data_IF_150532946671
#
_entry.id   IF_150532946671
#
_cell.length_a   1.000
_cell.length_b   1.000
_cell.length_c   1.000
_cell.angle_alpha   90.00
_cell.angle_beta   90.00
_cell.angle_gamma   90.00
#
_symmetry.space_group_name_H-M   'P 1'
#
loop_
_entity.id
_entity.type
_entity.pdbx_description
1 polymer ?
#
# COMPACT_ATOMS: atom_id res chain seq x y z
N UNK A 1 11.61 0.81 -4.15
CA UNK A 1 11.03 0.60 -5.89
C UNK A 1 9.75 0.76 -5.88
N UNK A 2 8.49 -0.05 -5.64
CA UNK A 2 7.07 0.52 -6.06
C UNK A 2 6.58 2.09 -5.53
N UNK A 3 6.96 1.76 -3.95
CA UNK A 3 6.73 2.99 -3.71
C UNK A 3 7.66 4.67 -4.18
N UNK A 4 8.61 4.10 -4.80
CA UNK A 4 9.35 5.39 -5.77
C UNK A 4 8.64 5.76 -6.92
N UNK A 5 8.30 4.63 -7.50
CA UNK A 5 7.35 4.21 -8.67
C UNK A 5 5.46 5.46 -8.54
N UNK A 6 5.56 4.78 -7.20
CA UNK A 6 4.29 5.94 -6.87
C UNK A 6 4.53 7.70 -6.84
N UNK A 7 5.09 7.38 -5.83
CA UNK A 7 6.04 9.07 -5.73
C UNK A 7 6.20 9.84 -7.32
N UNK A 8 6.92 9.07 -7.97
CA UNK A 8 7.54 9.77 -9.22
C UNK A 8 5.85 9.99 -10.07
N UNK A 9 5.32 8.66 -9.94
CA UNK A 9 3.87 8.86 -10.95
C UNK A 9 3.03 10.18 -10.69
N UNK A 10 2.92 10.03 -8.86
CA UNK A 10 2.06 11.53 -8.30
C UNK A 10 2.92 12.84 -8.88
N UNK A 11 4.47 12.57 -8.86
CA UNK A 11 4.86 14.25 -9.31
C UNK A 11 4.89 14.59 -10.33
N UNK A 12 4.85 13.13 -11.44
CA UNK A 12 4.95 13.95 -12.67
C UNK A 12 3.27 13.69 -13.45
N UNK A 13 2.18 13.35 -12.82
CA UNK A 13 1.11 14.00 -12.87
C UNK A 13 0.67 15.34 -12.24
N UNK A 14 0.91 15.52 -11.22
CA UNK A 14 1.33 16.83 -10.46
C UNK A 14 1.45 17.94 -10.82
N UNK A 15 2.50 17.70 -12.06
CA UNK A 15 3.57 18.92 -12.67
C UNK A 15 2.57 19.27 -13.36
N UNK A 16 1.94 18.04 -14.64
CA UNK A 16 0.81 18.15 -15.49
C UNK A 16 -0.42 18.22 -15.50
N UNK A 17 -1.09 18.17 -14.58
CA UNK A 17 -2.45 18.99 -14.50
C UNK A 17 -2.28 20.50 -14.28
N UNK A 18 -3.74 20.77 -14.54
CA UNK A 18 -3.82 22.20 -14.78
C UNK A 18 -4.93 22.58 -12.85
N UNK A 19 -5.00 23.27 -12.93
CA UNK A 19 -6.01 24.20 -11.53
C UNK A 19 -7.10 23.50 -11.89
N UNK A 20 -7.90 23.55 -11.12
CA UNK A 20 -7.75 22.92 -9.46
C UNK A 20 -6.77 21.58 -8.59
N UNK A 21 -5.86 20.63 -10.13
CA UNK A 21 -5.25 19.88 -9.33
C UNK A 21 -4.18 19.81 -9.60
N UNK A 22 -3.36 20.83 -10.08
CA UNK A 22 -2.16 21.26 -10.08
C UNK A 22 -1.16 20.92 -8.94
N UNK A 23 -0.18 20.22 -8.64
CA UNK A 23 0.67 19.99 -7.76
C UNK A 23 -0.23 19.21 -6.27
N UNK A 24 -1.60 18.99 -6.17
CA UNK A 24 -2.46 18.03 -5.85
C UNK A 24 -2.30 16.64 -6.06
N UNK A 25 -1.30 15.94 -6.01
CA UNK A 25 -1.46 14.51 -6.22
C UNK A 25 -0.68 13.98 -4.88
N UNK A 26 -1.04 12.88 -4.82
CA UNK A 26 -0.24 12.40 -3.83
C UNK A 26 0.07 10.85 -3.35
N UNK A 27 0.91 10.39 -2.67
CA UNK A 27 0.72 8.69 -2.27
C UNK A 27 -0.25 8.21 -1.13
N UNK A 28 -0.67 7.57 -1.11
CA UNK A 28 -1.21 7.21 0.07
C UNK A 28 -0.99 6.16 0.70
N UNK A 29 -0.42 5.88 2.30
CA UNK A 29 -1.21 6.85 3.17
C UNK A 29 -0.46 8.29 2.97
N UNK A 30 -1.21 9.19 2.75
CA UNK A 30 -0.37 10.17 3.14
C UNK A 30 -1.22 11.25 3.88
N UNK A 31 -0.26 12.67 4.35
CA UNK A 31 -0.71 13.32 5.36
C UNK A 31 -2.43 13.83 5.00
N UNK A 32 -3.10 14.04 4.23
CA UNK A 32 -3.70 14.61 3.50
C UNK A 32 -4.28 15.50 3.29
N UNK A 33 -4.88 16.24 2.20
CA UNK A 33 -4.19 17.27 1.77
C UNK A 33 -5.28 18.78 2.11
N UNK A 34 -5.07 19.03 2.90
CA UNK A 34 -6.28 19.67 3.57
C UNK A 34 -7.16 20.89 2.78
N UNK A 35 -7.94 21.21 2.23
CA UNK A 35 -9.07 21.74 1.53
C UNK A 35 -8.85 21.86 -0.11
N UNK A 36 -9.80 21.64 -0.76
CA UNK A 36 -9.79 21.38 -2.34
C UNK A 36 -9.65 20.40 -2.82
N UNK A 37 -10.13 19.97 -3.99
CA UNK A 37 -10.30 18.38 -4.71
C UNK A 37 -8.25 18.33 -5.53
N UNK A 38 -8.18 16.83 -4.76
CA UNK A 38 -7.18 16.20 -5.24
C UNK A 38 -6.83 14.62 -5.75
N UNK A 39 -6.12 14.04 -5.75
CA UNK A 39 -5.82 12.76 -6.39
C UNK A 39 -4.75 12.01 -5.67
N UNK A 40 -5.04 10.56 -5.17
CA UNK A 40 -4.59 9.90 -4.14
C UNK A 40 -3.91 8.79 -5.02
N UNK A 41 -2.81 8.41 -5.30
CA UNK A 41 -2.16 7.46 -6.11
C UNK A 41 -1.85 5.96 -4.59
N UNK A 42 -2.04 5.10 -5.17
CA UNK A 42 -1.78 3.66 -4.53
C UNK A 42 -1.93 2.31 -5.45
N UNK A 43 -0.57 1.95 -5.46
CA UNK A 43 -0.74 0.45 -5.85
C UNK A 43 -1.67 -0.67 -5.34
N UNK A 44 -2.38 -1.06 -5.87
CA UNK A 44 -3.59 -2.01 -5.16
C UNK A 44 -3.21 -3.62 -5.54
N UNK A 45 -2.44 -3.79 -6.69
CA UNK A 45 -2.10 -5.16 -6.88
C UNK A 45 -0.74 -5.08 -7.40
N UNK A 46 0.05 -6.41 -7.79
CA UNK A 46 1.33 -6.83 -8.20
C UNK A 46 1.69 -7.91 -8.70
N UNK A 47 1.74 -8.17 -9.84
CA UNK A 47 2.12 -9.41 -10.19
C UNK A 47 3.46 -9.66 -10.87
N UNK A 48 4.44 -10.76 -11.41
CA UNK A 48 4.84 -11.06 -12.31
C UNK A 48 4.47 -10.56 -13.75
N UNK A 49 5.06 -10.20 -14.59
CA UNK A 49 4.65 -9.90 -15.90
C UNK A 49 4.91 -11.15 -16.44
N UNK A 50 4.16 -11.85 -17.24
CA UNK A 50 4.15 -13.53 -18.13
C UNK A 50 5.53 -13.31 -18.27
N UNK A 51 5.80 -14.94 -19.08
CA UNK A 51 6.76 -15.75 -19.11
C UNK A 51 7.42 -15.41 -20.85
N UNK A 52 6.08 -14.48 -21.49
CA UNK A 52 6.19 -14.77 -23.23
C UNK A 52 7.55 -13.58 -23.58
N UNK A 53 8.55 -13.51 -22.78
CA UNK A 53 9.27 -11.91 -23.41
C UNK A 53 10.49 -13.48 -22.85
N UNK A 54 10.74 -14.22 -24.60
CA UNK A 54 11.72 -14.93 -24.53
C UNK A 54 11.48 -16.69 -24.73
N UNK A 55 10.26 -16.90 -25.27
CA UNK A 55 10.72 -18.30 -26.47
C UNK A 55 11.88 -18.50 -26.72
N UNK A 56 12.92 -18.71 -26.38
CA UNK A 56 14.41 -18.90 -26.36
C UNK A 56 15.28 -19.68 -25.53
N UNK A 57 14.91 -20.69 -25.45
CA UNK A 57 15.94 -21.30 -25.06
C UNK A 57 17.23 -21.29 -25.15
N UNK A 58 17.88 -20.64 -23.63
CA UNK A 58 18.85 -20.25 -24.18
C UNK A 58 19.87 -21.17 -23.98
N UNK A 59 20.86 -20.98 -24.70
CA UNK A 59 22.36 -21.72 -24.54
C UNK A 59 23.29 -21.95 -23.08
N UNK A 60 23.43 -23.14 -23.17
CA UNK A 60 24.42 -23.24 -22.00
C UNK A 60 25.40 -21.49 -21.69
N UNK A 61 25.39 -20.89 -20.65
CA UNK A 61 26.27 -20.00 -20.55
C UNK A 61 27.79 -19.84 -20.56
N UNK A 62 28.42 -19.09 -21.14
CA UNK A 62 29.71 -18.64 -21.42
C UNK A 62 29.85 -17.80 -19.96
N UNK A 63 31.60 -18.13 -19.41
CA UNK A 63 31.64 -17.63 -18.14
C UNK A 63 31.37 -15.93 -18.31
N UNK A 64 31.79 -15.40 -19.71
CA UNK A 64 30.98 -13.74 -19.63
C UNK A 64 30.17 -13.23 -19.34
N UNK A 65 28.76 -14.37 -19.86
CA UNK A 65 28.12 -13.83 -20.10
C UNK A 65 27.06 -14.13 -18.07
N UNK A 66 27.96 -14.58 -17.10
CA UNK A 66 27.74 -14.43 -15.90
C UNK A 66 27.72 -12.84 -14.78
N UNK A 67 28.83 -12.43 -16.07
CA UNK A 67 28.90 -10.75 -15.67
C UNK A 67 27.97 -9.65 -16.10
N UNK A 68 27.00 -10.02 -17.12
CA UNK A 68 25.87 -8.89 -17.73
C UNK A 68 24.66 -9.61 -17.22
N UNK A 69 24.50 -10.63 -15.93
CA UNK A 69 23.16 -10.63 -15.69
C UNK A 69 22.60 -9.31 -15.07
N UNK A 70 20.99 -9.04 -15.31
CA UNK A 70 21.09 -7.97 -14.95
C UNK A 70 20.05 -8.30 -13.42
N UNK A 71 19.89 -7.63 -13.02
CA UNK A 71 19.46 -7.33 -11.10
C UNK A 71 18.02 -6.90 -11.24
N UNK A 72 17.16 -7.03 -11.81
CA UNK A 72 15.93 -6.35 -12.43
C UNK A 72 14.71 -7.65 -12.24
N UNK A 73 13.61 -7.31 -11.39
CA UNK A 73 12.46 -7.63 -11.16
C UNK A 73 11.44 -6.89 -12.45
N UNK A 74 11.04 -7.78 -13.07
CA UNK A 74 10.00 -7.58 -14.25
C UNK A 74 8.42 -7.72 -13.61
N UNK A 75 7.79 -6.73 -13.23
CA UNK A 75 6.49 -6.78 -12.52
C UNK A 75 5.75 -5.85 -13.47
N UNK A 76 3.83 -6.34 -12.90
CA UNK A 76 2.78 -5.79 -13.61
C UNK A 76 2.27 -4.96 -12.34
N UNK A 77 2.37 -3.77 -12.20
CA UNK A 77 2.18 -3.06 -11.06
C UNK A 77 0.72 -2.88 -11.40
N UNK A 78 -0.40 -2.88 -10.78
CA UNK A 78 -1.80 -2.27 -10.24
C UNK A 78 -2.09 -0.80 -9.96
N UNK A 79 -2.38 0.47 -10.74
CA UNK A 79 -2.36 1.76 -9.51
C UNK A 79 -3.44 2.60 -9.81
N UNK A 80 -4.19 2.45 -8.45
CA UNK A 80 -5.27 2.92 -8.13
C UNK A 80 -5.01 4.44 -8.20
N UNK A 81 -5.68 5.43 -9.17
CA UNK A 81 -5.77 7.53 -8.56
C UNK A 81 -7.01 7.12 -9.03
N UNK A 82 -7.35 7.39 -7.43
CA UNK A 82 -8.32 7.89 -6.43
C UNK A 82 -8.55 9.67 -6.60
N UNK A 83 -9.77 10.19 -7.70
CA UNK A 83 -10.33 11.87 -7.41
C UNK A 83 -11.23 11.95 -6.65
N UNK A 84 -10.64 12.96 -5.15
CA UNK A 84 -11.36 12.90 -4.16
C UNK A 84 -11.53 14.64 -4.45
N UNK A 85 -13.03 14.62 -4.70
CA UNK A 85 -13.74 15.91 -4.70
C UNK A 85 -13.34 16.87 -3.11
N UNK A 86 -13.80 18.25 -3.38
CA UNK A 86 -13.11 19.31 -2.64
C UNK A 86 -14.47 18.90 -1.32
N UNK A 87 -15.83 18.39 -1.44
CA UNK A 87 -16.78 18.02 -0.82
C UNK A 87 -17.22 17.10 -1.55
N UNK A 88 -17.81 15.75 -0.55
CA UNK A 88 -18.84 14.26 -1.70
C UNK A 88 -19.64 14.74 -2.00
N UNK A 89 -20.30 16.09 -2.30
CA UNK A 89 -21.34 16.72 -2.65
C UNK A 89 -20.89 17.22 -4.42
N UNK A 90 -19.75 18.25 -4.79
CA UNK A 90 -19.19 18.40 -5.41
C UNK A 90 -18.86 16.70 -6.64
N UNK A 91 -19.65 16.17 -7.00
CA UNK A 91 -19.55 15.24 -7.71
C UNK A 91 -18.97 15.70 -9.66
N UNK A 92 -19.00 16.89 -9.97
CA UNK A 92 -18.78 17.36 -11.12
C UNK A 92 -17.10 17.65 -11.14
N UNK A 93 -16.23 17.96 -9.54
CA UNK A 93 -15.39 17.91 -9.71
C UNK A 93 -14.46 16.85 -9.82
N UNK A 94 -15.08 15.55 -9.27
CA UNK A 94 -14.26 14.24 -9.37
C UNK A 94 -14.88 13.41 -11.04
N UNK A 95 -15.17 14.41 -11.70
CA UNK A 95 -15.66 13.95 -12.66
C UNK A 95 -14.61 14.61 -13.67
N UNK A 96 -14.29 15.96 -13.41
CA UNK A 96 -13.44 16.47 -14.36
C UNK A 96 -11.86 16.18 -14.02
N UNK A 97 -11.66 15.88 -12.49
CA UNK A 97 -10.42 15.24 -12.38
C UNK A 97 -10.17 14.21 -13.16
N UNK A 98 -11.43 13.13 -12.81
CA UNK A 98 -11.05 11.98 -13.86
C UNK A 98 -10.38 12.17 -15.60
N UNK A 99 -10.93 13.06 -15.96
CA UNK A 99 -11.19 13.12 -17.69
C UNK A 99 -9.62 13.85 -17.37
N UNK A 100 -9.46 14.78 -17.02
CA UNK A 100 -7.43 15.69 -17.19
C UNK A 100 -6.69 14.45 -16.50
N UNK A 101 -7.17 13.39 -15.61
CA UNK A 101 -6.15 12.67 -15.68
C UNK A 101 -5.99 11.32 -16.54
N UNK A 102 -7.19 10.85 -17.00
CA UNK A 102 -6.99 10.15 -18.52
C UNK A 102 -6.61 11.04 -19.85
N UNK A 103 -6.94 11.92 -19.85
CA UNK A 103 -6.07 12.78 -20.83
C UNK A 103 -4.55 13.34 -20.37
N UNK A 104 -4.38 13.11 -19.48
CA UNK A 104 -2.86 13.50 -19.26
C UNK A 104 -1.86 12.20 -19.22
N UNK A 105 -2.16 10.73 -18.74
CA UNK A 105 -2.33 9.06 -18.72
C UNK A 105 -2.03 8.88 -20.41
N UNK A 106 -2.52 9.72 -21.26
CA UNK A 106 -2.53 9.41 -22.62
C UNK A 106 -1.30 9.78 -23.38
N UNK A 107 -0.99 10.37 -23.29
CA UNK A 107 0.48 11.12 -23.84
C UNK A 107 1.46 10.11 -23.83
N UNK A 108 1.69 10.12 -25.23
CA UNK A 108 3.12 9.02 -25.46
C UNK A 108 4.21 9.12 -25.12
N UNK A 109 4.45 9.64 -23.99
CA UNK A 109 5.68 9.66 -23.49
C UNK A 109 5.59 9.07 -21.48
N UNK A 110 3.87 9.41 -21.07
CA UNK A 110 3.50 8.76 -20.24
C UNK A 110 3.23 7.14 -20.23
N UNK A 111 2.54 7.16 -21.38
CA UNK A 111 2.23 5.79 -21.84
C UNK A 111 3.40 5.18 -22.48
N UNK A 112 4.25 5.18 -22.44
CA UNK A 112 5.40 4.92 -22.90
C UNK A 112 6.62 4.81 -21.83
N UNK A 113 6.09 4.96 -20.43
CA UNK A 113 6.98 5.51 -19.13
C UNK A 113 7.99 6.11 -18.88
N UNK A 114 8.56 7.05 -20.09
CA UNK A 114 9.40 8.10 -20.34
C UNK A 114 9.31 9.14 -19.61
N UNK A 115 8.17 10.10 -19.47
CA UNK A 115 7.89 11.13 -18.26
C UNK A 115 8.35 10.24 -16.76
N UNK A 116 8.33 8.72 -16.78
CA UNK A 116 8.64 8.97 -15.22
C UNK A 116 10.11 8.70 -14.67
N UNK A 117 10.99 8.71 -15.79
CA UNK A 117 12.70 8.10 -16.08
C UNK A 117 13.41 9.31 -15.08
N UNK A 118 13.73 9.07 -14.28
CA UNK A 118 14.58 10.23 -13.15
C UNK A 118 15.85 10.63 -14.61
N UNK A 119 16.09 12.05 -14.24
CA UNK A 119 17.74 12.53 -15.02
C UNK A 119 18.03 12.18 -14.22
N UNK A 120 19.73 11.57 -14.97
CA UNK A 120 21.13 11.11 -14.13
C UNK A 120 21.44 12.41 -13.45
N UNK A 121 22.40 12.05 -12.04
CA UNK A 121 22.72 10.44 -11.49
C UNK A 121 21.32 9.85 -10.55
N UNK A 122 20.19 10.46 -10.95
CA UNK A 122 19.28 9.88 -9.86
C UNK A 122 18.77 8.37 -10.52
N UNK A 123 19.23 7.36 -9.79
CA UNK A 123 18.21 6.21 -9.66
C UNK A 123 17.27 5.98 -9.03
N UNK A 124 15.80 5.23 -8.96
CA UNK A 124 14.84 5.30 -9.03
C UNK A 124 14.52 4.05 -8.17
N UNK A 125 15.30 2.91 -8.64
CA UNK A 125 15.35 1.43 -8.61
C UNK A 125 13.90 0.97 -9.53
N UNK A 126 13.45 1.62 -10.54
CA UNK A 126 12.42 1.49 -11.59
C UNK A 126 12.81 1.54 -13.08
N UNK A 127 12.18 1.31 -13.64
CA UNK A 127 11.89 2.05 -15.86
C UNK A 127 10.83 1.04 -15.83
N UNK A 128 9.80 2.08 -16.22
CA UNK A 128 8.69 1.46 -16.95
C UNK A 128 8.56 1.44 -18.41
N UNK A 129 8.26 0.49 -18.80
CA UNK A 129 8.28 0.22 -20.49
C UNK A 129 6.78 0.41 -20.97
N UNK A 130 5.82 0.21 -20.27
CA UNK A 130 4.54 0.73 -20.54
C UNK A 130 3.52 0.64 -19.51
N UNK A 131 2.60 1.95 -19.73
CA UNK A 131 1.79 2.91 -18.61
C UNK A 131 0.34 2.66 -19.81
N UNK A 132 -0.78 1.87 -18.89
CA UNK A 132 -1.90 1.44 -19.82
C UNK A 132 -3.23 1.40 -18.98
N UNK A 133 -4.15 2.44 -19.76
CA UNK A 133 -5.63 2.03 -18.41
C UNK A 133 -6.23 0.78 -18.62
N UNK A 134 -6.52 0.23 -17.60
CA UNK A 134 -7.47 -0.83 -17.47
C UNK A 134 -8.80 -0.35 -17.33
N UNK A 135 -9.27 0.17 -16.74
CA UNK A 135 -10.75 0.97 -16.27
C UNK A 135 -10.66 2.52 -15.42
N UNK A 136 -11.84 2.45 -15.58
CA UNK A 136 -11.82 4.18 -15.30
C UNK A 136 -13.69 4.30 -14.67
N UNK A 137 -14.04 4.48 -13.21
CA UNK A 137 -15.11 4.41 -12.76
C UNK A 137 -15.65 5.75 -12.04
N UNK A 138 -16.12 6.57 -13.16
CA UNK A 138 -16.98 7.78 -12.46
C UNK A 138 -18.07 7.50 -11.37
N UNK A 139 -18.37 8.28 -10.52
CA UNK A 139 -19.16 8.68 -9.58
C UNK A 139 -20.77 8.56 -10.09
N UNK A 140 -20.86 7.60 -9.11
CA UNK A 140 -22.64 7.88 -9.27
C UNK A 140 -23.39 8.46 -7.95
N UNK A 141 -24.66 8.49 -8.16
CA UNK A 141 -25.18 9.63 -7.22
C UNK A 141 -25.38 8.22 -5.90
N UNK A 142 -25.34 7.36 -6.03
CA UNK A 142 -25.04 6.49 -5.29
C UNK A 142 -23.97 5.87 -4.04
N UNK A 143 -23.13 6.74 -5.02
CA UNK A 143 -21.80 6.54 -4.09
C UNK A 143 -21.55 7.67 -2.70
N UNK A 144 -21.90 7.13 -1.24
CA UNK A 144 -20.82 7.99 -0.25
C UNK A 144 -20.09 9.14 -0.44
N UNK A 145 -19.20 8.64 -1.00
CA UNK A 145 -17.51 9.38 -1.51
C UNK A 145 -17.61 10.39 -2.10
N UNK A 146 -18.25 10.42 -3.76
CA UNK A 146 -18.23 11.22 -4.79
C UNK A 146 -16.97 10.89 -5.05
N UNK A 147 -16.37 9.92 -5.18
CA UNK A 147 -15.09 9.83 -5.72
C UNK A 147 -14.99 8.61 -7.24
N UNK A 148 -13.82 9.39 -8.09
CA UNK A 148 -13.73 8.74 -8.95
C UNK A 148 -12.25 8.14 -9.22
N UNK A 149 -12.62 7.07 -9.10
CA UNK A 149 -11.75 5.61 -9.47
C UNK A 149 -11.01 5.41 -10.75
N UNK A 150 -10.23 5.49 -11.30
CA UNK A 150 -9.03 5.03 -12.39
C UNK A 150 -7.85 3.93 -12.40
N UNK A 151 -7.90 3.13 -12.48
CA UNK A 151 -6.89 2.23 -12.66
C UNK A 151 -6.11 1.64 -13.81
N UNK A 152 -4.99 1.97 -13.23
CA UNK A 152 -3.71 1.69 -14.48
C UNK A 152 -2.75 0.38 -14.20
N UNK A 153 -2.33 -0.21 -15.21
CA UNK A 153 -1.61 -0.89 -15.11
C UNK A 153 -0.03 -0.78 -15.77
N UNK A 154 0.89 -0.83 -15.10
CA UNK A 154 2.03 -0.11 -15.38
C UNK A 154 2.95 -1.26 -15.17
N UNK A 155 3.80 -1.75 -16.60
CA UNK A 155 4.63 -2.85 -16.73
C UNK A 155 5.86 -2.55 -16.76
N UNK A 156 6.88 -3.08 -15.98
CA UNK A 156 8.42 -2.34 -15.69
C UNK A 156 9.77 -3.25 -15.70
N UNK A 157 10.55 -2.64 -15.22
CA UNK A 157 11.70 -3.48 -14.68
C UNK A 157 11.78 -2.64 -12.50
N UNK A 158 12.05 -3.54 -11.91
CA UNK A 158 12.15 -2.66 -10.58
C UNK A 158 13.15 -3.21 -10.04
N UNK A 159 14.14 -2.51 -9.39
CA UNK A 159 15.56 -2.99 -8.28
C UNK A 159 16.11 -2.13 -7.24
N UNK A 160 16.60 -2.99 -5.89
CA UNK A 160 16.94 -1.66 -5.19
C UNK A 160 17.20 -0.39 -5.83
N UNK A 161 16.75 0.68 -4.87
CA UNK A 161 17.23 2.20 -5.05
C UNK A 161 18.67 2.03 -5.17
N UNK A 162 19.51 2.69 -6.00
CA UNK A 162 20.68 2.80 -5.71
C UNK A 162 21.61 2.08 -5.81
N UNK A 163 21.22 0.73 -6.17
CA UNK A 163 21.93 -0.20 -6.98
C UNK A 163 22.14 -0.30 -8.65
N UNK A 164 23.42 -0.86 -9.13
CA UNK A 164 23.46 -0.82 -10.42
C UNK A 164 22.38 -1.90 -10.82
N UNK A 165 20.86 -1.26 -11.05
CA UNK A 165 19.80 -2.42 -11.92
C UNK A 165 20.59 -3.16 -12.77
N UNK A 166 20.73 -2.42 -14.16
CA UNK A 166 21.58 -2.99 -14.90
C UNK A 166 22.81 -4.11 -15.04
N UNK A 167 23.25 -4.56 -13.80
CA UNK A 167 23.74 -4.96 -13.67
C UNK A 167 24.36 -5.68 -12.28
N UNK A 168 24.29 -7.09 -12.51
CA UNK A 168 24.76 -8.50 -11.12
C UNK A 168 23.70 -9.48 -11.31
N UNK A 169 23.91 -10.58 -10.11
CA UNK A 169 23.35 -12.00 -9.97
C UNK A 169 21.74 -11.94 -10.17
N UNK A 170 21.14 -12.63 -10.83
CA UNK A 170 19.44 -12.66 -10.64
C UNK A 170 19.06 -12.80 -9.05
N UNK A 171 18.03 -11.84 -9.07
CA UNK A 171 17.50 -12.13 -7.93
C UNK A 171 16.26 -12.98 -7.90
N UNK A 172 16.81 -14.54 -7.45
CA UNK A 172 15.82 -16.03 -7.56
C UNK A 172 14.18 -15.70 -6.65
N UNK A 173 14.54 -14.82 -5.81
CA UNK A 173 13.36 -14.24 -4.85
C UNK A 173 12.97 -13.09 -4.44
N UNK A 174 11.82 -12.14 -4.35
CA UNK A 174 11.60 -11.54 -3.81
C UNK A 174 10.50 -11.72 -3.05
N UNK A 175 10.28 -11.34 -1.95
CA UNK A 175 8.99 -11.06 -0.77
C UNK A 175 8.77 -9.69 -0.85
N UNK A 176 7.71 -9.41 -1.16
CA UNK A 176 7.03 -8.34 -1.67
C UNK A 176 5.97 -8.46 -0.13
N UNK A 177 6.88 -7.38 0.74
CA UNK A 177 5.49 -7.21 2.02
C UNK A 177 4.80 -5.77 0.92
N UNK A 178 3.56 -6.13 0.39
CA UNK A 178 2.81 -5.64 -0.23
C UNK A 178 2.60 -4.51 0.95
N UNK A 179 3.02 -3.56 1.06
CA UNK A 179 2.09 -2.37 2.32
C UNK A 179 0.66 -1.97 2.18
N UNK A 180 0.26 -3.25 1.76
CA UNK A 180 -1.52 -2.76 1.23
C UNK A 180 -2.17 -3.63 2.06
N UNK A 181 -2.63 -3.47 3.27
CA UNK A 181 -3.48 -4.20 4.51
C UNK A 181 -4.60 -3.18 4.47
N UNK A 182 -5.50 -2.97 3.45
CA UNK A 182 -6.34 -2.01 4.18
C UNK A 182 -7.10 -2.44 5.25
N UNK A 183 -6.50 -2.31 6.72
CA UNK A 183 -6.83 -2.91 7.51
C UNK A 183 -8.30 -2.12 8.41
N UNK A 184 -9.41 -2.76 7.97
CA UNK A 184 -10.70 -2.33 8.71
C UNK A 184 -10.68 -3.07 10.91
N UNK A 185 -10.93 -2.04 11.46
CA UNK A 185 -11.71 -2.86 12.90
C UNK A 185 -12.77 -2.75 12.82
N UNK A 186 -13.27 -3.89 13.10
CA UNK A 186 -14.58 -4.37 13.24
C UNK A 186 -15.43 -4.82 15.16
N UNK A 187 -16.03 -5.03 15.39
CA UNK A 187 -16.62 -5.29 16.59
C UNK A 187 -16.85 -4.89 17.77
N UNK A 188 -17.15 -4.97 19.09
CA UNK A 188 -17.45 -4.55 20.04
C UNK A 188 -18.62 -3.43 20.41
N UNK A 189 -19.26 -3.86 21.73
CA UNK A 189 -20.09 -2.61 22.20
C UNK A 189 -19.92 -1.16 21.81
N UNK A 190 -20.25 -0.90 20.80
CA UNK A 190 -20.26 0.66 20.84
C UNK A 190 -21.24 1.21 21.81
N UNK A 191 -20.97 2.36 22.66
CA UNK A 191 -20.07 2.41 22.94
C UNK A 191 -18.99 1.71 23.64
N UNK A 192 -17.64 1.68 24.06
CA UNK A 192 -16.85 1.36 25.07
C UNK A 192 -16.79 2.00 26.12
N UNK A 193 -17.06 1.30 28.04
CA UNK A 193 -17.54 1.90 28.76
C UNK A 193 -16.08 1.32 29.87
N UNK A 194 -15.91 2.99 30.30
CA UNK A 194 -14.76 2.72 31.26
C UNK A 194 -15.07 1.83 32.36
N UNK A 195 -14.18 0.86 32.72
CA UNK A 195 -14.32 -0.18 33.92
C UNK A 195 -15.06 -1.64 33.20
N UNK A 196 -15.73 -1.13 31.82
CA UNK A 196 -16.77 -2.20 31.52
C UNK A 196 -16.24 -3.26 30.97
N UNK A 197 -16.86 -4.71 30.60
CA UNK A 197 -16.34 -5.74 29.94
C UNK A 197 -15.27 -5.48 28.87
N UNK A 198 -14.91 -6.84 28.28
CA UNK A 198 -13.74 -6.90 27.26
C UNK A 198 -14.51 -6.89 26.19
N UNK A 199 -14.01 -6.08 25.10
CA UNK A 199 -14.85 -6.18 24.00
C UNK A 199 -13.78 -7.15 23.14
N UNK A 200 -14.52 -8.27 22.59
CA UNK A 200 -14.01 -8.71 20.86
C UNK A 200 -13.88 -7.72 19.63
N UNK A 201 -12.73 -7.70 19.53
CA UNK A 201 -12.81 -7.06 18.00
C UNK A 201 -11.73 -7.69 17.42
N UNK A 202 -11.91 -7.73 16.23
CA UNK A 202 -11.62 -8.19 14.78
C UNK A 202 -11.24 -6.93 13.38
N UNK A 203 -10.03 -7.33 13.22
CA UNK A 203 -9.21 -6.85 12.12
C UNK A 203 -9.84 -7.49 11.34
N UNK A 204 -10.23 -6.90 10.10
CA UNK A 204 -10.54 -7.25 8.73
C UNK A 204 -9.27 -6.89 7.65
N UNK A 205 -9.11 -8.08 6.54
CA UNK A 205 -8.04 -7.17 5.72
C UNK A 205 -8.64 -8.16 3.92
N UNK A 206 -8.51 -6.83 3.42
CA UNK A 206 -9.15 -6.84 2.26
C UNK A 206 -8.00 -7.49 1.12
N UNK A 207 -6.59 -6.98 1.70
CA UNK A 207 -5.45 -7.72 0.56
C UNK A 207 -5.25 -9.25 1.36
N UNK A 208 -4.11 -10.03 0.37
CA UNK A 208 -3.92 -11.05 0.67
C UNK A 208 -2.40 -11.32 0.88
N UNK A 209 -1.82 -11.34 1.98
CA UNK A 209 -1.05 -11.43 2.86
C UNK A 209 0.48 -10.83 1.93
N UNK A 210 1.70 -11.74 2.71
CA UNK A 210 3.00 -11.16 1.75
C UNK A 210 3.02 -12.48 0.66
N UNK A 211 2.69 -11.17 -0.21
CA UNK A 211 3.53 -12.15 -1.61
C UNK A 211 4.89 -12.18 -1.69
N UNK A 212 4.96 -13.55 -2.28
CA UNK A 212 6.35 -14.44 -2.48
C UNK A 212 6.55 -14.48 -4.59
N UNK A 213 7.27 -13.59 -4.81
CA UNK A 213 7.21 -13.40 -6.20
C UNK A 213 8.99 -14.28 -7.01
N UNK A 214 8.38 -15.72 -7.36
CA UNK A 214 9.64 -16.17 -7.67
C UNK A 214 9.71 -16.11 -9.35
N UNK A 215 10.94 -16.06 -10.14
CA UNK A 215 10.98 -16.00 -11.55
C UNK A 215 10.24 -17.39 -12.68
N UNK A 216 10.58 -18.68 -11.36
CA UNK A 216 9.92 -19.77 -11.79
C UNK A 216 8.73 -20.49 -11.22
N UNK A 217 8.06 -19.67 -10.88
CA UNK A 217 6.42 -19.88 -9.87
C UNK A 217 5.45 -18.99 -9.87
N UNK A 218 4.67 -19.51 -10.07
CA UNK A 218 3.22 -18.26 -10.03
C UNK A 218 3.61 -17.17 -8.76
N UNK A 219 2.80 -16.03 -8.54
CA UNK A 219 2.14 -15.88 -7.62
C UNK A 219 2.27 -16.47 -6.27
N UNK A 220 2.85 -16.38 -5.21
CA UNK A 220 2.16 -17.85 -3.69
C UNK A 220 2.52 -16.57 -2.74
N UNK A 221 0.72 -16.26 -2.52
CA UNK A 221 0.63 -15.98 -1.29
C UNK A 221 0.96 -16.67 -0.16
N UNK A 222 2.15 -16.32 1.15
CA UNK A 222 2.28 -16.80 1.72
C UNK A 222 1.42 -16.70 2.73
N UNK A 223 1.33 -17.40 3.79
CA UNK A 223 0.56 -16.85 4.66
C UNK A 223 0.37 -15.70 5.80
N UNK A 224 -0.47 -14.82 5.67
CA UNK A 224 -0.81 -13.76 6.36
C UNK A 224 -0.39 -12.86 7.70
N UNK A 225 0.89 -13.82 8.00
CA UNK A 225 1.49 -13.54 8.98
C UNK A 225 1.03 -13.26 10.03
N UNK A 226 2.25 -12.73 11.13
CA UNK A 226 1.60 -12.74 12.84
C UNK A 226 1.79 -11.25 13.12
N UNK A 227 0.62 -9.85 13.06
CA UNK A 227 0.43 -8.67 13.73
C UNK A 227 1.24 -8.58 15.00
N UNK A 228 2.10 -7.43 15.16
CA UNK A 228 2.11 -6.94 16.47
C UNK A 228 1.04 -6.01 16.91
N UNK A 229 0.19 -6.07 18.08
CA UNK A 229 -0.81 -4.93 18.45
C UNK A 229 -0.18 -4.31 19.93
N UNK A 230 -0.40 -3.04 19.70
CA UNK A 230 0.07 -2.58 20.76
C UNK A 230 -0.94 -1.27 21.35
N UNK A 231 -1.05 -0.97 22.35
CA UNK A 231 -1.76 0.08 23.03
C UNK A 231 -0.82 1.92 23.01
N UNK A 232 -1.46 2.67 22.75
CA UNK A 232 -0.34 3.57 23.03
C UNK A 232 -1.65 5.01 23.40
N UNK A 233 -0.72 5.62 24.36
CA UNK A 233 -1.41 6.99 24.47
C UNK A 233 -1.09 7.70 23.29
N UNK A 234 -1.48 9.40 23.36
CA UNK A 234 -1.30 10.52 22.18
C UNK A 234 0.27 11.21 22.28
N UNK A 235 0.81 10.64 23.82
CA UNK A 235 1.81 10.96 23.91
C UNK A 235 2.99 9.97 24.03
N UNK A 236 3.03 8.79 23.26
CA UNK A 236 3.34 7.59 22.79
C UNK A 236 3.97 6.87 24.07
N UNK A 237 3.64 7.42 25.07
CA UNK A 237 3.28 6.38 26.60
C UNK A 237 2.42 5.03 26.10
N UNK A 238 2.86 3.62 26.80
CA UNK A 238 1.89 2.72 26.58
C UNK A 238 0.52 3.17 27.15
N UNK A 239 -0.55 2.49 26.49
CA UNK A 239 -1.76 2.55 27.19
C UNK A 239 -1.93 1.82 28.35
N UNK A 240 -2.78 2.25 29.25
CA UNK A 240 -3.80 1.88 30.35
C UNK A 240 -4.73 0.61 29.89
N UNK A 241 -5.42 0.41 28.98
CA UNK A 241 -5.74 -0.34 28.66
C UNK A 241 -5.42 -1.67 28.45
N UNK A 242 -5.90 -3.03 27.97
CA UNK A 242 -5.31 -4.25 28.01
C UNK A 242 -5.82 -4.98 26.83
N UNK A 243 -4.82 -5.36 26.18
CA UNK A 243 -5.34 -6.50 24.91
C UNK A 243 -4.86 -7.78 25.85
N UNK A 244 -6.02 -8.72 24.67
CA UNK A 244 -5.60 -10.57 25.23
C UNK A 244 -5.98 -10.86 24.01
N UNK A 245 -5.88 -12.29 23.86
CA UNK A 245 -5.62 -12.93 22.19
C UNK A 245 -4.26 -12.71 22.04
N UNK A 246 -4.02 -14.03 21.12
CA UNK A 246 -2.76 -14.25 20.29
C UNK A 246 -1.60 -14.50 21.84
N UNK A 247 -0.54 -14.71 20.93
CA UNK A 247 1.19 -14.82 22.37
C UNK A 247 1.45 -13.40 22.69
N UNK A 248 1.89 -13.26 23.57
CA UNK A 248 2.56 -12.04 25.01
C UNK A 248 3.72 -11.98 23.31
N UNK A 249 3.93 -10.70 23.39
CA UNK A 249 5.21 -9.91 22.63
C UNK A 249 6.06 -9.07 23.62
N UNK A 250 7.21 -8.59 22.91
CA UNK A 250 7.91 -7.92 23.37
C UNK A 250 7.33 -6.90 23.74
N UNK A 251 7.39 -5.74 25.08
CA UNK A 251 7.28 -4.40 25.46
C UNK A 251 5.71 -4.27 25.51
N UNK A 252 5.03 -5.52 26.04
CA UNK A 252 3.61 -5.51 26.65
C UNK A 252 2.75 -5.63 25.06
N UNK A 253 3.22 -6.03 23.92
CA UNK A 253 3.08 -6.26 22.74
C UNK A 253 1.60 -7.36 22.91
N UNK A 254 1.11 -7.99 21.75
CA UNK A 254 0.62 -9.10 21.40
C UNK A 254 0.58 -9.31 20.23
N UNK A 255 0.88 -10.73 19.56
CA UNK A 255 0.85 -11.27 19.10
C UNK A 255 -0.20 -12.15 18.02
N UNK A 256 -0.94 -11.54 17.32
CA UNK A 256 -1.85 -12.14 16.26
C UNK A 256 -1.85 -12.19 15.14
N UNK A 257 -1.84 -13.90 14.95
CA UNK A 257 -2.15 -14.18 13.58
C UNK A 257 -2.94 -13.44 12.77
N UNK A 258 -2.79 -13.42 11.55
CA UNK A 258 -3.76 -12.91 10.49
C UNK A 258 -4.01 -13.98 9.55
N UNK A 259 -5.48 -14.12 9.33
CA UNK A 259 -6.09 -15.39 8.92
C UNK A 259 -6.56 -14.85 7.32
N UNK A 260 -7.52 -15.24 6.58
CA UNK A 260 -8.54 -14.75 5.38
C UNK A 260 -9.53 -14.40 6.13
N UNK A 261 -9.88 -14.89 7.87
CA UNK A 261 -10.86 -14.47 8.27
C UNK A 261 -10.61 -13.52 9.46
N UNK A 262 -9.47 -12.52 8.74
CA UNK A 262 -9.31 -11.63 9.79
C UNK A 262 -8.30 -12.00 11.42
N UNK A 263 -7.90 -11.12 12.11
CA UNK A 263 -7.23 -11.40 13.23
C UNK A 263 -8.18 -10.76 14.43
N UNK A 264 -7.99 -11.77 15.24
CA UNK A 264 -9.08 -11.79 16.79
C UNK A 264 -8.71 -11.19 17.37
N UNK A 265 -9.14 -10.45 18.13
CA UNK A 265 -8.36 -10.19 20.02
C UNK A 265 -9.60 -9.46 20.49
N UNK A 266 -9.14 -9.25 22.30
CA UNK A 266 -9.68 -8.97 23.18
C UNK A 266 -9.59 -7.57 23.42
N UNK A 267 -10.14 -6.44 23.75
CA UNK A 267 -9.51 -5.34 24.42
C UNK A 267 -10.48 -4.84 25.92
N UNK A 268 -9.89 -4.78 27.17
CA UNK A 268 -10.59 -4.50 28.14
C UNK A 268 -9.97 -2.99 28.25
N UNK A 269 -11.19 -1.97 28.38
CA UNK A 269 -10.82 -0.62 28.67
C UNK A 269 -10.73 -0.13 29.98
N UNK A 270 -9.87 0.94 30.16
CA UNK A 270 -9.44 0.80 31.29
C UNK A 270 -10.42 1.62 32.41
N UNK A 271 -10.03 1.55 33.86
CA UNK A 271 -11.03 1.73 34.70
C UNK A 271 -11.52 3.32 34.72
N UNK A 272 -10.84 4.36 33.94
CA UNK A 272 -11.17 5.58 33.91
C UNK A 272 -11.42 5.83 32.50
N UNK A 273 -12.34 7.05 31.91
CA UNK A 273 -12.55 7.27 30.39
C UNK A 273 -11.23 7.89 29.79
N UNK A 274 -11.12 7.45 28.09
CA UNK A 274 -9.58 8.27 27.81
C UNK A 274 -9.96 7.97 26.70
N UNK A 275 -9.04 7.83 25.64
CA UNK A 275 -8.51 7.93 24.05
C UNK A 275 -7.00 7.24 24.38
N UNK A 276 -6.90 6.05 23.86
CA UNK A 276 -5.92 5.34 23.26
C UNK A 276 -5.81 5.00 21.97
N UNK A 277 -4.44 4.77 21.19
CA UNK A 277 -4.74 4.44 19.64
C UNK A 277 -3.78 2.77 19.65
N UNK A 278 -4.85 1.84 19.07
CA UNK A 278 -4.70 0.38 18.54
C UNK A 278 -3.40 0.94 17.60
N UNK A 279 -2.27 0.58 17.62
CA UNK A 279 -0.99 0.42 16.66
C UNK A 279 -0.93 -0.96 16.33
N UNK A 280 -0.97 -1.18 15.11
CA UNK A 280 -0.71 -2.22 13.89
C UNK A 280 0.86 -2.38 13.65
N UNK A 281 1.50 -3.46 13.63
CA UNK A 281 2.86 -4.07 12.70
C UNK A 281 2.90 -5.14 12.17
N UNK A 282 3.29 -5.70 11.49
CA UNK A 282 3.87 -6.91 10.95
C UNK A 282 4.91 -7.03 12.45
N UNK A 283 5.03 -8.44 12.83
CA UNK A 283 5.93 -9.39 13.69
C UNK A 283 7.04 -9.56 12.53
N UNK A 284 8.09 -9.25 13.21
CA UNK A 284 9.19 -10.19 12.82
C UNK A 284 9.33 -11.80 13.29
N UNK A 285 9.75 -13.00 12.62
CA UNK A 285 9.81 -14.49 13.05
C UNK A 285 9.94 -14.25 14.68
N UNK A 286 10.84 -13.51 15.12
CA UNK A 286 11.61 -13.15 16.59
C UNK A 286 10.03 -12.48 17.49
N UNK A 287 9.15 -12.19 16.57
CA UNK A 287 8.32 -11.83 17.61
C UNK A 287 8.31 -10.09 17.78
N UNK A 288 9.59 -9.28 17.04
CA UNK A 288 9.80 -8.01 17.40
C UNK A 288 8.46 -7.26 16.31
N UNK A 289 7.96 -6.20 16.80
CA UNK A 289 7.55 -5.37 15.79
C UNK A 289 8.21 -4.99 14.72
N UNK A 290 7.84 -4.63 13.37
CA UNK A 290 9.26 -4.31 12.26
C UNK A 290 8.35 -3.37 11.41
N UNK A 291 9.23 -2.38 10.65
CA UNK A 291 8.71 -1.32 9.75
C UNK A 291 7.42 -0.49 10.62
N UNK A 292 7.11 0.17 9.50
CA UNK A 292 6.01 1.38 9.46
C UNK A 292 4.99 0.65 10.06
N UNK A 293 3.73 1.94 10.82
CA UNK A 293 2.71 1.47 11.53
C UNK A 293 1.90 0.93 10.24
N UNK A 294 1.16 -0.07 10.05
CA UNK A 294 0.28 -0.39 9.13
C UNK A 294 -0.70 -0.19 9.58
N UNK A 295 -1.83 0.19 10.22
CA UNK A 295 -2.94 0.79 10.93
C UNK A 295 -2.99 1.02 12.35
N UNK A 296 -3.60 2.36 12.20
CA UNK A 296 -4.04 3.10 13.64
C UNK A 296 -5.25 3.27 13.65
N UNK A 297 -5.80 2.67 14.77
CA UNK A 297 -7.67 3.09 15.50
C UNK A 297 -7.59 3.36 16.76
N UNK A 298 -7.94 4.73 16.44
CA UNK A 298 -8.27 4.97 17.87
C UNK A 298 -9.50 4.73 18.84
N UNK A 299 -9.28 4.04 19.90
CA UNK A 299 -10.35 3.02 20.57
C UNK A 299 -10.83 4.28 21.78
N UNK A 300 -11.79 5.19 22.03
CA UNK A 300 -12.29 5.98 22.99
C UNK A 300 -13.26 5.01 23.93
N UNK A 301 -13.29 5.41 24.90
CA UNK A 301 -13.96 4.77 26.20
C UNK A 301 -14.08 5.60 27.23
N UNK A 302 -15.55 5.59 26.93
CA UNK A 302 -17.18 6.78 27.24
C UNK A 302 -17.12 6.87 29.21
N UNK A 303 -17.25 7.60 29.83
CA UNK A 303 -17.22 7.13 31.05
C UNK A 303 -18.83 6.60 31.80
N UNK A 304 -18.85 5.28 32.84
CA UNK A 304 -19.89 4.60 33.07
C UNK A 304 -20.96 5.21 33.15
#
# INVERSE_FOLDING_TARGET
MIAAFEQRLATVLGSRLAAPFAGRVQVTPGAGLAGGPHILVASTDVAPAGSDFGIGRRPEPTTQDLARRLRVLRLAVTVELRVVPSDSTERSEAIQGMERVLYAIETADIAAGRALDAAPPADLGFRIARLGLLDARAPTLADDDGAAVIHLRAEGWFWPAGAVGETGPEIQEVRLRAGFLSLRLVGGPEPLIAGGAAAALRLESDAAGEMRLRADAPPAAAAFGTLSLALRRADGSPGVGSLTGGAAGPGGTRLVPLTAAGAVFGYTPPAAAGSEDLLIRMADPDGAARGAVLGRFPLRTAPA
#
